data_IF_219997341100
#
_entry.id   IF_219997341100
#
_cell.length_a   1.000
_cell.length_b   1.000
_cell.length_c   1.000
_cell.angle_alpha   90.00
_cell.angle_beta   90.00
_cell.angle_gamma   90.00
#
_symmetry.space_group_name_H-M   'P 1'
#
loop_
_entity.id
_entity.type
_entity.pdbx_description
1 polymer ?
#
# COMPACT_ATOMS: atom_id res chain seq x y z
N UNK A 1 0.32 -5.75 20.02
CA UNK A 1 0.71 -7.38 19.17
C UNK A 1 -0.42 -8.35 19.77
N UNK A 2 -0.61 -8.91 21.28
CA UNK A 2 -1.12 -9.52 21.96
C UNK A 2 -2.65 -9.21 21.81
N UNK A 3 -3.00 -8.18 22.22
CA UNK A 3 -4.43 -7.48 22.15
C UNK A 3 -4.89 -7.82 20.70
N UNK A 4 -4.51 -7.82 19.56
CA UNK A 4 -4.66 -7.92 18.23
C UNK A 4 -4.74 -9.70 18.06
N UNK A 5 -3.81 -10.54 18.37
CA UNK A 5 -4.00 -11.74 18.48
C UNK A 5 -5.32 -12.48 19.11
N UNK A 6 -5.38 -12.06 20.61
CA UNK A 6 -6.43 -12.48 21.25
C UNK A 6 -7.61 -12.25 20.52
N UNK A 7 -8.01 -10.82 19.79
CA UNK A 7 -8.96 -10.32 19.17
C UNK A 7 -9.25 -11.40 18.64
N UNK A 8 -8.29 -11.69 17.28
CA UNK A 8 -7.83 -13.05 15.86
C UNK A 8 -8.67 -14.20 16.16
N UNK A 9 -7.86 -14.43 17.22
CA UNK A 9 -8.43 -15.88 17.23
C UNK A 9 -9.98 -16.14 18.15
N UNK A 10 -10.45 -15.01 18.73
CA UNK A 10 -12.07 -14.88 19.46
C UNK A 10 -12.33 -15.16 18.39
N UNK A 11 -12.14 -13.91 17.17
CA UNK A 11 -12.92 -13.99 16.19
C UNK A 11 -12.49 -14.02 14.54
N UNK A 12 -12.66 -15.59 14.47
CA UNK A 12 -11.71 -16.61 13.72
C UNK A 12 -12.26 -15.89 11.71
N UNK A 13 -13.33 -15.32 11.48
CA UNK A 13 -14.00 -14.90 10.34
C UNK A 13 -13.58 -13.21 10.40
N UNK A 14 -13.33 -12.84 11.28
CA UNK A 14 -13.05 -11.16 10.83
C UNK A 14 -10.92 -11.04 10.42
N UNK A 15 -10.89 -10.28 9.76
CA UNK A 15 -10.12 -9.78 9.37
C UNK A 15 -9.29 -8.22 9.62
N UNK A 16 -8.05 -7.99 10.49
CA UNK A 16 -8.17 -7.06 10.87
C UNK A 16 -6.87 -6.56 9.68
N UNK A 17 -7.25 -5.16 9.05
CA UNK A 17 -5.96 -4.08 8.45
C UNK A 17 -5.40 -3.20 8.49
N UNK A 18 -3.77 -3.18 8.80
CA UNK A 18 -3.35 -2.02 9.46
C UNK A 18 -1.91 -2.07 8.79
N UNK A 19 -1.01 -0.89 9.19
CA UNK A 19 -0.13 -0.79 8.56
C UNK A 19 0.88 -0.70 9.91
N UNK A 20 2.11 -1.18 10.02
CA UNK A 20 3.22 -0.82 10.56
C UNK A 20 3.63 0.81 10.47
N UNK A 21 3.90 1.68 11.55
CA UNK A 21 3.92 2.98 11.17
C UNK A 21 5.26 2.53 11.78
N UNK A 22 6.35 3.75 11.67
CA UNK A 22 7.88 4.06 11.96
C UNK A 22 8.83 2.87 11.92
N UNK A 23 10.10 3.20 12.37
CA UNK A 23 11.27 1.83 12.07
C UNK A 23 11.80 2.13 10.84
N UNK A 24 12.63 1.14 10.21
CA UNK A 24 12.40 0.89 8.99
C UNK A 24 11.52 0.90 8.00
N UNK A 25 10.22 0.83 8.09
CA UNK A 25 9.19 0.74 6.90
C UNK A 25 8.73 1.97 6.64
N UNK A 26 8.00 1.95 5.32
CA UNK A 26 7.61 3.20 5.09
C UNK A 26 8.83 4.63 4.63
N UNK A 27 8.36 5.49 3.59
CA UNK A 27 9.09 6.72 3.07
C UNK A 27 9.28 7.66 4.24
N UNK A 28 8.40 8.23 5.98
CA UNK A 28 8.59 8.59 6.69
C UNK A 28 8.88 8.30 7.48
N UNK A 29 10.08 8.83 8.25
CA UNK A 29 11.23 8.23 9.25
C UNK A 29 10.71 8.85 10.63
N UNK A 30 10.08 9.50 10.70
CA UNK A 30 9.41 10.79 11.59
C UNK A 30 8.53 10.20 12.47
N UNK A 31 7.40 9.17 12.79
CA UNK A 31 6.33 8.77 13.20
C UNK A 31 7.01 8.92 14.78
N UNK A 32 5.82 9.50 15.07
CA UNK A 32 6.51 9.30 16.95
C UNK A 32 5.83 8.07 17.74
N UNK A 33 5.35 7.33 17.45
CA UNK A 33 4.94 5.98 17.57
C UNK A 33 5.21 5.01 16.87
N UNK A 34 5.90 3.57 16.63
CA UNK A 34 6.39 2.76 16.12
C UNK A 34 5.79 1.56 16.60
N UNK A 35 4.63 1.54 15.65
CA UNK A 35 2.98 0.65 16.47
C UNK A 35 2.45 -0.01 14.89
N UNK A 36 1.92 -1.18 15.17
CA UNK A 36 0.99 -1.50 14.24
C UNK A 36 -0.31 -0.56 14.15
N UNK A 37 -0.66 0.25 13.04
CA UNK A 37 -2.04 0.95 13.22
C UNK A 37 -3.03 -0.03 12.46
N UNK A 38 -4.38 -0.29 12.79
CA UNK A 38 -5.47 -0.64 12.33
C UNK A 38 -6.20 0.14 11.65
N UNK A 39 -6.54 0.19 10.71
CA UNK A 39 -7.17 1.13 9.60
C UNK A 39 -8.46 0.57 8.45
N UNK A 40 -8.76 -0.65 9.04
CA UNK A 40 -10.04 -1.00 8.60
C UNK A 40 -10.24 -2.48 9.13
N UNK A 41 -11.33 -2.94 8.99
CA UNK A 41 -11.54 -4.48 9.57
C UNK A 41 -12.66 -5.00 8.21
N UNK A 42 -12.71 -6.11 8.41
CA UNK A 42 -13.61 -6.80 6.96
C UNK A 42 -14.04 -7.83 7.76
N UNK A 43 -15.34 -8.59 7.67
CA UNK A 43 -15.65 -10.06 8.03
C UNK A 43 -15.04 -10.80 6.71
N UNK A 44 -14.69 -11.95 6.57
CA UNK A 44 -14.30 -12.46 5.67
C UNK A 44 -15.33 -14.18 5.69
N UNK A 45 -16.18 -13.91 4.60
CA UNK A 45 -17.68 -14.84 4.77
C UNK A 45 -16.33 -16.49 3.97
N UNK A 46 -16.72 -17.20 4.60
CA UNK A 46 -15.89 -18.83 3.81
C UNK A 46 -17.07 -19.28 3.32
N UNK A 47 -17.28 -18.83 2.50
CA UNK A 47 -17.94 -19.54 0.99
C UNK A 47 -17.04 -20.51 0.14
N UNK A 48 -17.68 -21.36 -0.45
CA UNK A 48 -17.13 -22.18 -0.76
C UNK A 48 -18.03 -21.92 -2.47
N UNK A 49 -18.25 -20.95 -2.56
CA UNK A 49 -18.98 -20.59 -4.34
C UNK A 49 -18.48 -18.94 -4.53
N UNK A 50 -17.77 -18.61 -5.75
CA UNK A 50 -16.79 -17.57 -6.28
C UNK A 50 -18.66 -16.19 -6.17
N UNK A 51 -19.28 -16.30 -5.58
CA UNK A 51 -20.97 -15.83 -5.75
C UNK A 51 -21.19 -15.36 -4.72
N UNK A 52 -20.61 -15.68 -3.27
CA UNK A 52 -20.11 -15.56 -1.96
C UNK A 52 -19.48 -15.11 -1.35
N UNK A 53 -18.44 -14.56 -2.07
CA UNK A 53 -17.17 -13.67 -1.30
C UNK A 53 -17.92 -12.11 -0.99
N UNK A 54 -18.87 -11.77 -0.20
CA UNK A 54 -19.50 -10.68 0.29
C UNK A 54 -18.09 -10.24 1.75
N UNK A 55 -17.01 -9.73 1.15
CA UNK A 55 -16.23 -8.83 2.09
C UNK A 55 -17.03 -8.03 2.58
N UNK A 56 -17.59 -8.11 3.94
CA UNK A 56 -18.42 -6.97 4.56
C UNK A 56 -17.03 -5.95 5.39
N UNK A 57 -17.23 -4.83 4.98
CA UNK A 57 -16.12 -3.71 5.68
C UNK A 57 -16.81 -3.31 6.98
N UNK A 58 -16.67 -3.50 7.90
CA UNK A 58 -16.68 -2.40 9.05
C UNK A 58 -16.65 -1.00 9.48
N UNK A 59 -17.69 -0.09 9.43
CA UNK A 59 -17.30 1.11 9.86
C UNK A 59 -16.77 1.32 10.94
N UNK A 60 -15.81 2.63 10.60
CA UNK A 60 -14.42 2.71 11.78
C UNK A 60 -15.63 3.01 13.57
N UNK A 61 -16.38 3.01 13.44
CA UNK A 61 -17.26 3.31 14.77
C UNK A 61 -17.00 1.82 15.51
N UNK A 62 -17.67 0.54 14.77
CA UNK A 62 -17.92 -0.41 14.72
C UNK A 62 -16.44 -1.09 15.45
N UNK A 63 -15.37 -1.42 14.54
CA UNK A 63 -14.30 -2.00 14.76
C UNK A 63 -13.33 -1.31 15.59
N UNK A 64 -13.44 0.40 16.19
CA UNK A 64 -12.72 0.46 16.64
C UNK A 64 -13.77 -0.11 18.81
N UNK A 65 -14.76 -0.21 18.63
CA UNK A 65 -15.69 -0.76 20.09
C UNK A 65 -15.14 -1.96 20.30
N UNK A 66 -15.21 -3.06 19.03
CA UNK A 66 -14.23 -4.44 19.11
C UNK A 66 -13.34 -4.22 19.42
N UNK A 67 -12.16 -3.64 19.15
CA UNK A 67 -10.69 -3.51 19.28
C UNK A 67 -10.71 -2.87 20.86
N UNK A 68 -11.37 -2.12 20.87
CA UNK A 68 -11.05 -1.34 22.28
C UNK A 68 -11.10 -2.03 23.56
N UNK A 69 -12.21 -2.87 23.24
CA UNK A 69 -12.71 -4.37 24.44
C UNK A 69 -11.65 -5.17 24.63
N UNK A 70 -10.39 -4.78 23.75
CA UNK A 70 -9.46 -6.12 23.75
C UNK A 70 -8.21 -5.27 24.16
N UNK A 71 -8.55 -3.77 24.49
CA UNK A 71 -7.51 -2.89 24.92
C UNK A 71 -6.30 -2.52 23.55
N UNK A 72 -7.00 -2.77 22.31
CA UNK A 72 -6.20 -2.05 21.49
C UNK A 72 -6.14 -0.60 21.46
N UNK A 73 -5.64 0.16 21.07
CA UNK A 73 -5.73 1.71 21.08
C UNK A 73 -5.00 1.98 19.96
N UNK A 74 -4.02 0.96 18.52
CA UNK A 74 -3.95 1.99 18.13
C UNK A 74 -4.36 1.74 16.70
N UNK A 75 -5.52 2.83 16.48
CA UNK A 75 -6.34 2.88 15.80
C UNK A 75 -6.22 3.84 14.77
N UNK A 76 -6.25 3.98 13.04
CA UNK A 76 -5.99 5.40 12.88
C UNK A 76 -7.48 5.98 12.61
N UNK A 77 -7.87 7.01 13.52
CA UNK A 77 -9.37 7.54 13.56
C UNK A 77 -9.29 8.16 12.18
N UNK A 78 -10.58 8.37 12.13
CA UNK A 78 -10.73 9.35 10.55
C UNK A 78 -10.87 10.78 10.77
N UNK A 79 -9.97 11.24 9.51
CA UNK A 79 -9.84 12.46 9.90
C UNK A 79 -10.88 13.32 9.69
N UNK A 80 -11.98 12.94 9.32
CA UNK A 80 -13.23 13.91 8.51
C UNK A 80 -14.07 12.63 7.89
N UNK A 81 -15.34 12.90 8.96
CA UNK A 81 -16.95 11.77 8.58
C UNK A 81 -17.76 12.84 7.81
N UNK A 82 -18.31 12.55 6.61
CA UNK A 82 -19.31 13.09 5.72
C UNK A 82 -20.18 12.13 5.91
N UNK A 83 -21.53 12.69 5.92
CA UNK A 83 -22.80 11.85 5.88
C UNK A 83 -23.47 12.11 4.22
N UNK A 84 -23.82 10.83 4.28
CA UNK A 84 -24.63 10.44 3.09
C UNK A 84 -25.31 12.02 2.38
N UNK A 85 -24.98 12.21 0.63
CA UNK A 85 -25.67 13.36 0.11
C UNK A 85 -24.76 14.35 0.28
N UNK A 86 -23.75 14.67 1.08
CA UNK A 86 -23.20 15.89 0.98
C UNK A 86 -22.05 15.56 0.16
N UNK A 87 -22.29 16.64 -0.94
CA UNK A 87 -21.10 16.70 -2.16
C UNK A 87 -19.66 17.29 -1.00
N UNK A 88 -18.48 16.35 -2.02
CA UNK A 88 -17.39 16.44 -1.16
C UNK A 88 -16.19 16.57 -2.10
N UNK A 89 -15.68 17.98 -2.55
CA UNK A 89 -14.34 18.19 -3.64
C UNK A 89 -13.56 17.01 -3.87
N UNK A 90 -12.46 17.67 -5.09
CA UNK A 90 -10.96 17.09 -4.48
C UNK A 90 -10.37 18.20 -3.76
N UNK A 91 -10.98 19.48 -3.60
CA UNK A 91 -9.99 20.75 -3.21
C UNK A 91 -10.31 20.25 -1.69
N UNK A 92 -11.51 19.98 -1.02
CA UNK A 92 -11.73 19.79 0.55
C UNK A 92 -11.24 18.51 0.90
N UNK A 93 -10.81 17.59 0.11
CA UNK A 93 -9.97 16.55 0.51
C UNK A 93 -8.37 16.92 0.32
N UNK A 94 -8.00 17.36 -0.63
CA UNK A 94 -6.63 18.09 -0.30
C UNK A 94 -6.12 18.83 0.24
N UNK A 95 -7.03 19.46 0.86
CA UNK A 95 -7.19 20.25 2.41
C UNK A 95 -7.16 19.49 3.69
N UNK A 96 -7.79 18.54 3.73
CA UNK A 96 -7.37 17.50 4.71
C UNK A 96 -6.06 17.05 4.83
N UNK A 97 -5.89 16.40 3.53
CA UNK A 97 -4.61 16.03 3.60
C UNK A 97 -3.17 16.98 4.16
N UNK A 98 -3.35 18.03 3.37
CA UNK A 98 -2.56 19.07 4.19
C UNK A 98 -2.28 19.50 5.36
N UNK A 99 -3.70 19.02 6.19
CA UNK A 99 -3.48 18.99 7.43
C UNK A 99 -3.07 17.88 7.92
N UNK A 100 -2.86 16.81 7.64
CA UNK A 100 -2.57 15.78 8.15
C UNK A 100 -1.08 15.39 9.03
N UNK A 101 -1.26 15.73 9.95
CA UNK A 101 0.07 14.98 11.05
C UNK A 101 -0.30 13.84 11.75
N UNK A 102 -1.40 12.82 11.69
CA UNK A 102 -1.33 11.43 12.54
C UNK A 102 0.02 10.98 12.70
N UNK A 103 0.09 11.00 14.01
CA UNK A 103 1.24 10.18 14.91
C UNK A 103 2.65 10.64 14.12
N UNK A 104 2.75 12.19 13.69
CA UNK A 104 3.92 13.08 12.94
C UNK A 104 4.13 13.88 13.93
N UNK A 105 5.43 14.36 14.21
CA UNK A 105 5.68 15.36 14.68
C UNK A 105 5.15 16.79 13.89
N UNK A 106 4.63 18.03 14.50
CA UNK A 106 4.25 19.03 13.62
C UNK A 106 4.78 20.15 12.47
N UNK A 107 5.79 19.76 12.34
CA UNK A 107 6.84 20.61 10.95
C UNK A 107 6.51 19.22 10.28
N UNK A 108 6.32 17.99 10.34
CA UNK A 108 6.12 16.82 9.64
C UNK A 108 4.40 16.91 9.20
N UNK A 109 4.39 16.83 7.70
CA UNK A 109 3.39 16.52 6.66
C UNK A 109 2.98 14.76 6.10
N UNK A 110 1.88 14.45 7.06
CA UNK A 110 1.46 13.06 6.24
C UNK A 110 1.69 12.80 4.94
N UNK A 111 1.84 11.41 4.00
CA UNK A 111 2.18 11.34 2.60
C UNK A 111 0.53 11.37 1.59
N UNK A 112 -0.54 11.34 2.41
CA UNK A 112 -1.64 11.97 2.20
C UNK A 112 -2.82 11.37 2.68
N UNK A 113 -3.80 11.03 1.98
CA UNK A 113 -5.53 10.49 2.80
C UNK A 113 -5.89 9.50 1.73
N UNK A 114 -6.53 8.33 2.41
CA UNK A 114 -7.82 7.35 1.79
C UNK A 114 -8.83 7.77 2.16
N UNK A 115 -9.69 7.59 1.52
CA UNK A 115 -11.07 8.52 1.32
C UNK A 115 -12.06 7.07 0.67
N UNK A 116 -13.08 6.42 1.95
CA UNK A 116 -13.58 5.78 1.57
C UNK A 116 -15.23 5.61 1.94
N UNK A 117 -16.37 4.89 1.19
CA UNK A 117 -17.18 4.75 1.39
C UNK A 117 -17.96 3.52 1.66
N UNK A 118 -18.00 3.60 2.37
CA UNK A 118 -18.87 2.20 3.14
C UNK A 118 -20.44 1.64 2.85
N UNK A 119 -20.82 2.82 2.15
CA UNK A 119 -22.53 2.85 1.84
C UNK A 119 -22.36 2.06 0.45
N UNK A 120 -21.27 1.92 -0.50
CA UNK A 120 -21.39 1.68 -1.76
C UNK A 120 -20.73 0.16 -1.73
N UNK A 121 -21.19 -0.71 -2.44
CA UNK A 121 -20.50 -1.80 -2.88
C UNK A 121 -20.62 -2.09 -4.45
N UNK A 122 -19.71 -2.38 -4.55
CA UNK A 122 -19.18 -2.76 -6.28
C UNK A 122 -19.80 -3.67 -6.39
N UNK A 123 -19.76 -4.30 -7.57
CA UNK A 123 -20.43 -5.64 -8.00
C UNK A 123 -19.38 -6.49 -7.43
N UNK A 124 -18.31 -6.45 -7.35
CA UNK A 124 -17.62 -7.47 -6.68
C UNK A 124 -16.92 -7.25 -5.62
N UNK A 125 -18.71 -7.20 -4.46
CA UNK A 125 -18.61 -7.15 -3.17
C UNK A 125 -17.09 -5.93 -2.21
N UNK A 126 -16.95 -5.08 -3.12
CA UNK A 126 -15.34 -4.29 -2.37
C UNK A 126 -16.86 -2.98 -1.83
N UNK A 127 -15.99 -2.09 -1.35
CA UNK A 127 -16.33 -1.22 -1.10
C UNK A 127 -15.21 -0.10 -2.00
N UNK A 128 -16.05 1.58 -1.78
CA UNK A 128 -15.38 2.24 -2.90
C UNK A 128 -14.32 2.71 -1.94
N UNK A 129 -12.80 2.95 -2.39
CA UNK A 129 -12.06 3.81 -1.93
C UNK A 129 -11.14 4.52 -2.97
N UNK A 130 -10.93 5.62 -2.47
CA UNK A 130 -9.74 6.59 -3.66
C UNK A 130 -8.65 6.70 -2.30
N UNK A 131 -7.24 7.15 -2.88
CA UNK A 131 -6.29 7.93 -2.47
C UNK A 131 -5.90 8.57 -3.28
N UNK A 132 -5.35 9.81 -2.27
CA UNK A 132 -5.01 11.02 -2.27
C UNK A 132 -3.65 11.12 -1.90
N UNK A 133 -2.37 10.96 -2.88
CA UNK A 133 -1.03 11.65 -2.27
C UNK A 133 -0.97 12.73 -2.61
N UNK A 134 0.18 12.90 -1.74
CA UNK A 134 0.32 14.87 -1.70
C UNK A 134 1.22 14.81 -2.72
N UNK A 135 1.76 15.78 -3.35
CA UNK A 135 2.92 15.95 -4.75
C UNK A 135 4.29 15.92 -3.97
N UNK A 136 4.53 16.37 -3.14
CA UNK A 136 5.62 15.97 -2.82
C UNK A 136 6.28 14.70 -2.71
N UNK A 137 5.17 13.81 -2.37
CA UNK A 137 5.24 12.35 -2.48
C UNK A 137 5.57 11.71 -3.68
N UNK A 138 4.64 12.26 -4.49
CA UNK A 138 4.47 11.80 -6.08
C UNK A 138 5.71 12.43 -6.91
N UNK A 139 6.22 13.51 -6.21
CA UNK A 139 7.24 13.75 -7.51
C UNK A 139 8.42 13.02 -7.14
N UNK A 140 9.15 12.47 -6.13
CA UNK A 140 9.85 11.17 -5.98
C UNK A 140 9.69 10.18 -6.51
N UNK A 141 8.49 9.87 -6.89
CA UNK A 141 8.39 8.89 -7.90
C UNK A 141 8.32 9.16 -9.45
N UNK A 142 8.02 10.31 -9.62
CA UNK A 142 8.18 10.96 -11.08
C UNK A 142 8.71 12.62 -11.79
N UNK A 143 9.84 12.26 -10.96
CA UNK A 143 11.21 13.16 -11.92
C UNK A 143 12.12 12.12 -12.75
N UNK A 144 11.37 11.18 -13.44
CA UNK A 144 12.29 11.07 -14.62
C UNK A 144 10.95 11.95 -15.98
N UNK A 145 11.00 12.86 -16.60
CA UNK A 145 10.73 13.38 -18.02
C UNK A 145 9.83 12.57 -18.76
N UNK A 146 8.94 13.62 -19.34
CA UNK A 146 8.22 13.08 -20.44
C UNK A 146 9.25 12.74 -21.67
N UNK A 147 10.31 11.83 -21.46
CA UNK A 147 10.64 11.00 -22.72
C UNK A 147 9.42 10.48 -23.21
N UNK A 148 9.02 11.42 -24.51
CA UNK A 148 8.54 10.72 -25.56
C UNK A 148 9.25 9.32 -25.89
N UNK A 149 8.49 8.30 -25.72
CA UNK A 149 8.70 7.28 -26.05
C UNK A 149 8.87 6.83 -27.62
N UNK A 150 10.15 6.75 -27.95
CA UNK A 150 10.09 6.71 -29.23
C UNK A 150 9.77 5.22 -30.06
N UNK A 151 9.33 5.06 -31.34
CA UNK A 151 9.07 3.53 -31.42
C UNK A 151 10.24 2.69 -31.40
N UNK A 152 11.41 2.72 -31.06
CA UNK A 152 12.47 2.20 -31.05
C UNK A 152 12.59 1.62 -29.57
N UNK A 153 11.86 2.30 -28.66
CA UNK A 153 12.25 2.13 -26.98
C UNK A 153 12.02 0.88 -26.43
N UNK A 154 12.11 -0.01 -25.84
CA UNK A 154 11.50 -1.22 -25.08
C UNK A 154 11.15 -0.28 -23.86
N UNK A 155 9.74 -0.52 -24.43
CA UNK A 155 8.57 -0.65 -23.70
C UNK A 155 8.49 -0.91 -22.22
N UNK A 156 9.28 -1.97 -21.94
CA UNK A 156 9.35 -3.37 -20.48
C UNK A 156 10.28 -2.33 -19.70
N UNK A 157 11.13 -1.86 -20.61
CA UNK A 157 12.28 -1.16 -20.08
C UNK A 157 11.61 0.35 -19.33
N UNK A 158 11.28 1.16 -19.93
CA UNK A 158 10.71 2.21 -19.59
C UNK A 158 9.63 2.35 -18.47
N UNK A 159 8.86 0.64 -19.04
CA UNK A 159 8.00 0.77 -17.24
C UNK A 159 8.63 0.57 -16.30
N UNK A 160 9.57 -0.09 -16.25
CA UNK A 160 10.38 -0.16 -14.83
C UNK A 160 11.59 1.00 -14.79
N UNK A 161 11.45 1.52 -15.48
CA UNK A 161 12.28 3.22 -15.32
C UNK A 161 11.31 3.88 -14.31
N UNK A 162 10.06 4.23 -15.23
CA UNK A 162 9.01 4.60 -14.25
C UNK A 162 8.26 4.31 -13.30
N UNK A 163 7.72 3.12 -13.06
CA UNK A 163 7.32 2.66 -11.71
C UNK A 163 8.25 1.96 -10.63
N UNK A 164 9.29 1.20 -11.03
CA UNK A 164 10.44 0.78 -10.20
C UNK A 164 11.32 2.28 -9.56
N UNK A 165 11.58 2.24 -8.19
CA UNK A 165 12.75 2.88 -7.49
C UNK A 165 13.32 2.38 -6.96
N UNK A 166 14.62 2.87 -6.29
CA UNK A 166 15.38 2.03 -5.56
C UNK A 166 14.73 1.74 -4.16
N UNK A 167 13.80 3.09 -3.56
CA UNK A 167 12.91 3.04 -2.78
C UNK A 167 12.24 1.65 -2.92
N UNK A 168 11.71 1.26 -3.62
CA UNK A 168 10.83 0.47 -3.57
C UNK A 168 11.42 -1.17 -3.29
N UNK A 169 12.92 -1.08 -4.31
CA UNK A 169 13.18 -2.37 -4.24
C UNK A 169 14.19 -2.37 -2.20
N UNK A 170 14.33 -1.18 -1.75
CA UNK A 170 14.96 -1.18 -0.31
C UNK A 170 13.49 -1.73 0.67
N UNK A 171 12.15 -1.32 0.31
CA UNK A 171 11.16 -1.58 0.72
C UNK A 171 11.01 -3.20 0.65
N UNK A 172 11.78 -4.08 -0.11
CA UNK A 172 11.62 -4.82 -0.47
C UNK A 172 12.62 -6.14 0.38
N UNK A 173 13.49 -5.30 0.75
CA UNK A 173 15.21 -5.80 0.92
C UNK A 173 14.37 -5.98 2.82
N UNK A 174 13.85 -5.35 3.08
CA UNK A 174 13.20 -5.12 4.41
C UNK A 174 12.25 -5.83 4.36
N UNK A 175 11.61 -6.06 3.77
CA UNK A 175 10.24 -7.33 3.65
C UNK A 175 10.89 -8.33 4.31
N UNK A 176 11.82 -9.22 3.50
CA UNK A 176 12.51 -10.37 2.95
C UNK A 176 13.20 -10.52 4.34
N UNK A 177 13.97 -9.59 5.01
CA UNK A 177 14.50 -9.67 6.52
C UNK A 177 13.24 -9.67 7.20
N UNK A 178 12.04 -9.29 7.57
CA UNK A 178 11.36 -9.12 8.69
C UNK A 178 10.83 -10.61 8.19
N UNK A 179 10.63 -11.05 7.17
CA UNK A 179 9.74 -12.57 6.73
C UNK A 179 10.84 -14.01 7.59
N UNK A 180 12.25 -13.20 7.70
CA UNK A 180 13.43 -14.41 7.89
C UNK A 180 13.46 -14.35 9.12
N UNK A 181 13.51 -13.14 9.52
CA UNK A 181 14.10 -12.82 10.48
C UNK A 181 15.33 -12.84 10.87
N UNK A 182 16.00 -12.75 9.87
CA UNK A 182 18.03 -12.10 9.64
C UNK A 182 18.09 -11.36 8.92
N UNK A 183 18.79 -10.22 9.02
CA UNK A 183 19.67 -9.31 8.14
C UNK A 183 19.97 -9.72 7.11
N UNK A 184 19.37 -8.49 5.77
CA UNK A 184 19.39 -9.28 4.63
C UNK A 184 21.48 -9.17 4.13
N UNK A 185 21.53 -10.21 3.53
CA UNK A 185 22.81 -10.74 3.21
C UNK A 185 22.77 -10.84 1.86
N UNK A 186 23.65 -10.01 0.73
CA UNK A 186 23.96 -10.09 -0.54
C UNK A 186 24.71 -11.10 -0.94
N UNK A 187 25.32 -12.51 0.03
CA UNK A 187 25.81 -13.83 -0.17
C UNK A 187 24.62 -15.04 0.01
N UNK A 188 23.59 -14.19 0.31
CA UNK A 188 22.70 -15.30 0.23
C UNK A 188 21.60 -15.43 -1.04
N UNK A 189 22.08 -15.97 -1.79
CA UNK A 189 21.04 -16.20 -2.96
C UNK A 189 19.66 -16.22 -2.80
N UNK A 190 18.82 -17.22 -1.59
CA UNK A 190 17.42 -17.11 -1.74
C UNK A 190 16.24 -16.13 -1.11
N UNK A 191 17.54 -15.26 -0.32
CA UNK A 191 17.25 -13.85 -0.23
C UNK A 191 17.19 -13.08 -1.37
N UNK A 192 17.86 -12.67 -1.90
CA UNK A 192 18.00 -12.05 -3.12
C UNK A 192 16.89 -12.47 -3.94
N UNK A 193 16.47 -14.03 -4.17
CA UNK A 193 15.48 -14.64 -4.85
C UNK A 193 14.18 -13.82 -4.61
N UNK A 194 13.99 -13.86 -3.08
CA UNK A 194 12.85 -13.55 -2.35
C UNK A 194 12.48 -11.49 -2.59
N UNK A 195 13.44 -10.90 -2.73
CA UNK A 195 13.50 -9.62 -3.25
C UNK A 195 13.22 -9.01 -4.62
N UNK A 196 13.98 -10.07 -5.56
CA UNK A 196 13.22 -9.90 -6.60
C UNK A 196 11.87 -10.25 -7.48
N UNK A 197 11.49 -11.41 -6.70
CA UNK A 197 10.15 -11.96 -7.12
C UNK A 197 9.02 -10.94 -6.31
N UNK A 198 9.58 -10.19 -5.18
CA UNK A 198 8.48 -9.45 -4.21
C UNK A 198 8.21 -8.11 -5.30
N UNK A 199 9.31 -7.46 -5.72
CA UNK A 199 9.61 -6.40 -6.27
C UNK A 199 8.80 -6.30 -7.43
N UNK A 200 9.14 -7.68 -7.99
CA UNK A 200 8.15 -7.46 -9.64
C UNK A 200 6.49 -8.08 -9.51
N UNK A 201 6.06 -8.32 -7.88
CA UNK A 201 5.09 -8.84 -7.21
C UNK A 201 4.26 -7.38 -7.35
N UNK A 202 4.70 -6.99 -6.46
CA UNK A 202 4.50 -5.75 -6.02
C UNK A 202 4.43 -4.19 -7.28
N UNK A 203 5.27 -4.48 -8.10
CA UNK A 203 5.01 -3.87 -8.93
C UNK A 203 3.38 -4.24 -9.68
N UNK A 204 3.07 -5.34 -9.87
CA UNK A 204 2.05 -5.76 -11.03
C UNK A 204 0.87 -5.68 -9.79
N UNK A 205 1.03 -5.73 -9.07
CA UNK A 205 -0.11 -5.51 -7.97
C UNK A 205 -0.49 -4.03 -7.62
N UNK A 206 0.29 -3.11 -7.36
CA UNK A 206 0.47 -1.74 -7.60
C UNK A 206 -0.06 -1.06 -8.71
N UNK A 207 0.87 -1.53 -9.32
CA UNK A 207 0.63 -0.47 -10.38
C UNK A 207 0.31 -1.00 -11.73
N UNK A 208 -0.56 -1.95 -11.65
CA UNK A 208 -1.39 -2.26 -13.20
C UNK A 208 -2.30 -1.42 -13.77
N UNK A 209 -2.89 -0.99 -12.83
CA UNK A 209 -3.57 0.24 -13.87
C UNK A 209 -3.12 1.16 -14.13
N UNK A 210 -1.75 1.82 -13.71
CA UNK A 210 -0.95 3.04 -14.24
C UNK A 210 0.16 2.04 -15.55
N UNK A 211 0.30 1.05 -15.71
CA UNK A 211 0.48 0.53 -16.39
C UNK A 211 -0.39 0.56 -17.71
N UNK A 212 -1.70 -0.18 -17.57
CA UNK A 212 -2.68 0.14 -18.66
C UNK A 212 -2.72 0.88 -19.18
N UNK A 213 -3.03 2.01 -17.91
CA UNK A 213 -3.47 3.60 -18.74
C UNK A 213 -2.56 4.40 -19.47
N UNK A 214 -0.80 4.13 -19.28
CA UNK A 214 -0.28 4.74 -19.95
C UNK A 214 0.62 3.86 -20.73
N UNK A 215 0.48 2.77 -20.57
CA UNK A 215 1.42 1.80 -22.21
C UNK A 215 0.60 0.52 -22.51
N UNK A 216 -0.76 0.96 -22.15
CA UNK A 216 -1.80 -0.36 -22.91
C UNK A 216 -2.03 -0.48 -24.23
N UNK A 217 -1.50 0.58 -24.73
CA UNK A 217 -1.57 0.89 -26.31
C UNK A 217 -0.25 0.09 -26.86
N UNK A 218 0.89 -0.53 -26.05
CA UNK A 218 1.69 -1.43 -26.80
C UNK A 218 1.57 -2.93 -26.49
N UNK A 219 1.80 -3.79 -26.97
CA UNK A 219 2.66 -4.82 -26.63
C UNK A 219 3.10 -5.20 -25.44
N UNK A 220 2.94 -5.37 -24.30
CA UNK A 220 3.85 -5.51 -22.96
C UNK A 220 3.81 -7.16 -22.91
N UNK A 221 5.41 -7.54 -22.79
CA UNK A 221 5.85 -8.78 -22.77
C UNK A 221 6.29 -9.19 -21.20
N UNK A 222 5.20 -9.35 -20.32
CA UNK A 222 5.58 -9.32 -18.74
C UNK A 222 7.19 -10.07 -18.46
N UNK A 223 7.31 -11.18 -19.16
CA UNK A 223 8.95 -12.11 -18.84
C UNK A 223 9.61 -11.03 -18.77
N UNK A 224 9.41 -9.94 -19.78
CA UNK A 224 10.62 -9.15 -20.00
C UNK A 224 11.03 -7.88 -19.25
N UNK A 225 9.67 -7.21 -18.92
CA UNK A 225 8.86 -6.38 -17.15
C UNK A 225 9.94 -7.05 -16.49
N UNK A 226 9.82 -8.42 -16.17
CA UNK A 226 10.05 -9.46 -14.91
C UNK A 226 11.88 -9.70 -14.74
N UNK A 227 12.72 -9.41 -16.12
CA UNK A 227 13.75 -9.53 -16.42
C UNK A 227 14.46 -7.95 -15.83
N UNK A 228 14.02 -7.06 -16.05
CA UNK A 228 14.39 -5.62 -15.86
C UNK A 228 13.76 -5.03 -14.67
N UNK A 229 13.05 -5.81 -14.23
CA UNK A 229 13.14 -5.25 -12.29
C UNK A 229 14.24 -6.19 -11.84
N UNK A 230 14.44 -7.02 -11.87
CA UNK A 230 15.54 -8.15 -11.56
C UNK A 230 16.82 -7.35 -11.96
N UNK A 231 16.97 -6.96 -12.94
CA UNK A 231 18.46 -6.17 -12.93
C UNK A 231 18.28 -4.67 -12.57
N UNK A 232 17.30 -4.44 -12.13
CA UNK A 232 17.07 -3.09 -11.92
C UNK A 232 17.51 -3.48 -10.13
N UNK A 233 17.16 -4.73 -9.12
CA UNK A 233 16.56 -4.82 -7.96
C UNK A 233 18.26 -5.10 -7.43
N UNK A 234 18.91 -5.97 -8.47
CA UNK A 234 20.18 -6.37 -8.77
C UNK A 234 21.62 -5.52 -8.60
N UNK A 235 21.16 -4.14 -9.22
CA UNK A 235 21.97 -2.80 -9.12
C UNK A 235 21.35 -2.16 -8.12
N UNK A 236 20.36 -2.30 -7.25
CA UNK A 236 20.25 -1.71 -5.63
C UNK A 236 20.98 -2.05 -4.97
N UNK A 237 20.91 -3.56 -4.69
CA UNK A 237 21.26 -4.42 -4.17
C UNK A 237 23.29 -4.80 -4.07
N UNK A 238 23.91 -4.24 -5.20
CA UNK A 238 25.33 -3.40 -5.97
C UNK A 238 25.83 -5.24 -6.04
N UNK A 239 24.69 -5.89 -7.25
CA UNK A 239 25.35 -7.51 -7.48
C UNK A 239 25.44 -6.59 -9.23
#
# INVERSE_FOLDING_TARGET
MEPIRRFCVDNPFMVVCGEWLGGKVGHIKSYLNKEFYVFDMKLATIGNSETEKHFGYLPYNSYYKALAKYGYQYIIPPLRVYQNGVSVTIEDIARIADANHFNLPDDVIGEGVVVKNYSYLSRFGNYEEGKIVRAEFKERKGQKSDKSITENSNIEQAIVDDLVSSSDIQKCINKVSDILGEEFSKSNGKMIGMVMEMAFSDLISEEACVIAKKYGKYPIVFNNVKKFVYAKARSVIGL
#
